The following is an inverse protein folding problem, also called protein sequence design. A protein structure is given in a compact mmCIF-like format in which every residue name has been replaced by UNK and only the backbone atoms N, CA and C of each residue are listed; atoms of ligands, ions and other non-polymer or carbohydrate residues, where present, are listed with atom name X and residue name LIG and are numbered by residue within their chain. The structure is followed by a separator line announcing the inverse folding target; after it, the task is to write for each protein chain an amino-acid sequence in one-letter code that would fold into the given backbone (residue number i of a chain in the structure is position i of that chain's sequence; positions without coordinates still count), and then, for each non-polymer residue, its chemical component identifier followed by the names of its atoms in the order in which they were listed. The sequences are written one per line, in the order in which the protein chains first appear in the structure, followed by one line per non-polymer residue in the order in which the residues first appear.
data_IF_539895100673
#
_entry.id   IF_539895100673
#
_cell.length_a   1.000
_cell.length_b   1.000
_cell.length_c   1.000
_cell.angle_alpha   90.00
_cell.angle_beta   90.00
_cell.angle_gamma   90.00
#
_symmetry.space_group_name_H-M   'P 1'
#
loop_
_entity.id
_entity.type
_entity.pdbx_description
1 polymer ?
#
# COMPACT_ATOMS: atom_id res chain seq x y z
N UNK A 1 -41.34 -25.00 -7.45
CA UNK A 1 -40.27 -25.21 -6.63
C UNK A 1 -39.54 -25.12 -7.96
N UNK A 2 -40.09 -25.36 -9.05
CA UNK A 2 -39.44 -25.69 -10.66
C UNK A 2 -39.46 -23.73 -10.93
N UNK A 3 -40.75 -23.02 -11.03
CA UNK A 3 -40.85 -21.78 -11.65
C UNK A 3 -39.64 -20.93 -10.95
N UNK A 4 -39.48 -20.58 -9.44
CA UNK A 4 -38.69 -19.96 -8.99
C UNK A 4 -37.04 -20.36 -9.57
N UNK A 5 -36.59 -21.58 -9.77
CA UNK A 5 -35.42 -22.04 -10.44
C UNK A 5 -35.02 -21.43 -11.71
N UNK A 6 -36.46 -21.54 -12.23
CA UNK A 6 -36.21 -20.82 -14.15
C UNK A 6 -36.72 -19.41 -13.43
N UNK A 7 -36.77 -18.69 -12.78
CA UNK A 7 -36.30 -17.60 -12.47
C UNK A 7 -35.53 -16.88 -12.02
N UNK A 8 -34.74 -17.57 -11.06
CA UNK A 8 -33.03 -17.34 -10.78
C UNK A 8 -32.30 -17.56 -11.65
N UNK A 9 -32.70 -18.97 -12.94
CA UNK A 9 -31.50 -19.11 -14.06
C UNK A 9 -31.50 -17.51 -15.50
N UNK A 10 -32.78 -16.97 -15.57
CA UNK A 10 -33.09 -16.33 -16.06
C UNK A 10 -32.39 -14.82 -15.30
N UNK A 11 -32.89 -14.52 -14.56
CA UNK A 11 -32.08 -13.41 -13.85
C UNK A 11 -30.90 -13.29 -13.59
N UNK A 12 -30.03 -14.64 -13.39
CA UNK A 12 -28.45 -14.67 -13.37
C UNK A 12 -28.29 -14.37 -14.92
N UNK A 13 -28.62 -14.81 -15.64
CA UNK A 13 -28.31 -14.44 -17.39
C UNK A 13 -28.28 -12.91 -17.28
N UNK A 14 -29.11 -12.44 -16.93
CA UNK A 14 -29.62 -10.46 -17.01
C UNK A 14 -28.52 -9.74 -16.63
N UNK A 15 -28.05 -11.06 -15.24
CA UNK A 15 -26.91 -10.03 -14.53
C UNK A 15 -25.67 -10.83 -14.47
N UNK A 16 -25.24 -10.40 -15.59
CA UNK A 16 -23.87 -10.80 -16.13
C UNK A 16 -23.21 -9.49 -15.91
N UNK A 17 -23.10 -8.97 -14.33
CA UNK A 17 -22.16 -8.15 -13.75
C UNK A 17 -21.10 -8.62 -14.13
N UNK A 18 -19.35 -7.67 -14.84
CA UNK A 18 -18.17 -8.30 -14.30
C UNK A 18 -17.95 -7.71 -12.56
N UNK A 19 -18.87 -7.06 -11.67
CA UNK A 19 -18.25 -7.09 -10.57
C UNK A 19 -18.16 -8.03 -9.88
N UNK A 20 -17.15 -8.34 -9.35
CA UNK A 20 -16.44 -9.45 -8.23
C UNK A 20 -17.19 -9.19 -6.68
N UNK A 21 -17.79 -9.81 -5.98
CA UNK A 21 -18.70 -9.41 -5.04
C UNK A 21 -18.43 -10.51 -4.04
N UNK A 22 -17.77 -10.11 -2.60
CA UNK A 22 -18.06 -10.96 -1.54
C UNK A 22 -18.54 -10.45 -0.47
N UNK A 23 -19.45 -11.23 -0.08
CA UNK A 23 -20.76 -11.22 0.87
C UNK A 23 -19.85 -11.67 2.51
N UNK A 24 -19.51 -10.77 3.11
CA UNK A 24 -19.13 -11.78 4.69
C UNK A 24 -20.87 -11.18 5.73
N UNK A 25 -20.74 -12.44 7.07
CA UNK A 25 -21.87 -11.91 7.74
C UNK A 25 -21.07 -12.01 9.09
N UNK A 26 -21.80 -10.90 10.16
CA UNK A 26 -21.66 -10.75 10.86
C UNK A 26 -22.49 -11.36 11.91
N UNK A 27 -22.27 -12.24 12.74
CA UNK A 27 -23.17 -13.00 13.71
C UNK A 27 -22.78 -12.46 15.29
N UNK A 28 -23.92 -11.60 15.73
CA UNK A 28 -24.03 -11.17 16.92
C UNK A 28 -23.86 -11.30 18.06
N UNK A 29 -24.01 -13.07 18.07
CA UNK A 29 -24.52 -13.85 19.13
C UNK A 29 -23.41 -14.62 20.06
N UNK A 30 -22.48 -14.42 19.95
CA UNK A 30 -20.53 -15.25 20.24
C UNK A 30 -20.18 -14.33 21.63
N UNK A 31 -20.30 -14.36 22.48
CA UNK A 31 -19.82 -13.00 23.37
C UNK A 31 -18.05 -13.33 23.37
N UNK A 32 -18.03 -13.89 22.74
CA UNK A 32 -16.10 -14.61 22.04
C UNK A 32 -15.56 -14.04 20.86
N UNK A 33 -16.86 -13.90 19.91
CA UNK A 33 -16.06 -13.55 18.14
C UNK A 33 -16.17 -11.92 18.50
N UNK A 34 -15.42 -11.37 18.50
CA UNK A 34 -15.81 -10.03 17.90
C UNK A 34 -15.79 -9.73 16.79
N UNK A 35 -17.24 -9.19 16.57
CA UNK A 35 -17.76 -8.99 14.85
C UNK A 35 -16.86 -8.18 14.03
N UNK A 36 -17.14 -9.41 12.79
CA UNK A 36 -16.33 -8.78 11.88
C UNK A 36 -16.19 -7.32 11.64
N UNK A 37 -15.36 -6.81 11.96
CA UNK A 37 -14.88 -5.12 11.97
C UNK A 37 -15.06 -4.52 10.92
N UNK A 38 -15.42 -4.95 9.62
CA UNK A 38 -15.47 -4.47 8.12
C UNK A 38 -15.68 -3.39 7.97
N UNK A 39 -16.98 -2.97 8.54
CA UNK A 39 -17.85 -1.85 8.80
C UNK A 39 -17.11 -0.51 9.40
N UNK A 40 -16.65 -0.71 10.77
CA UNK A 40 -15.92 -0.10 11.31
C UNK A 40 -14.74 0.21 10.84
N UNK A 41 -14.17 -0.57 10.23
CA UNK A 41 -12.85 -0.60 9.70
C UNK A 41 -12.40 1.01 8.48
N UNK A 42 -14.24 0.12 7.94
CA UNK A 42 -14.08 1.00 6.53
C UNK A 42 -14.59 2.71 7.06
N UNK A 43 -14.95 2.64 8.04
CA UNK A 43 -15.19 4.29 8.77
C UNK A 43 -14.06 4.91 8.94
N UNK A 44 -13.26 4.15 9.61
CA UNK A 44 -11.92 4.52 10.39
C UNK A 44 -11.24 4.85 8.85
N UNK A 45 -11.16 4.14 7.67
CA UNK A 45 -10.52 4.42 6.57
C UNK A 45 -10.75 5.47 6.01
N UNK A 46 -12.27 5.94 5.79
CA UNK A 46 -12.67 7.32 5.56
C UNK A 46 -12.20 8.09 6.44
N UNK A 47 -12.24 8.39 7.54
CA UNK A 47 -11.93 9.30 8.25
C UNK A 47 -10.36 9.14 7.94
N UNK A 48 -9.68 8.37 8.20
CA UNK A 48 -7.71 8.43 7.60
C UNK A 48 -8.14 9.42 6.08
N UNK A 49 -8.53 8.95 5.25
CA UNK A 49 -9.00 9.72 4.15
C UNK A 49 -9.04 10.98 3.82
N UNK A 50 -9.87 11.97 5.10
CA UNK A 50 -10.47 12.79 5.25
C UNK A 50 -9.47 14.00 5.67
N UNK A 51 -8.65 13.10 6.97
CA UNK A 51 -7.48 13.37 7.20
C UNK A 51 -6.74 13.63 6.76
N UNK A 52 -6.25 12.74 5.84
CA UNK A 52 -4.55 13.02 4.81
C UNK A 52 -5.64 11.98 3.51
N UNK A 53 -6.15 13.37 2.16
CA UNK A 53 -6.74 13.25 1.21
C UNK A 53 -5.53 12.26 0.50
N UNK A 54 -4.37 12.04 0.56
CA UNK A 54 -3.13 11.76 -0.35
C UNK A 54 -2.96 10.25 -0.32
N UNK A 55 -3.32 9.71 0.90
CA UNK A 55 -3.70 8.23 1.15
C UNK A 55 -4.57 7.49 -0.34
N UNK A 56 -5.16 8.12 -0.38
CA UNK A 56 -5.88 7.52 -1.81
C UNK A 56 -4.80 7.05 -3.04
N UNK A 57 -4.37 8.60 -3.08
CA UNK A 57 -3.64 8.06 -4.22
C UNK A 57 -2.30 7.35 -4.11
N UNK A 58 -1.34 7.63 -2.72
CA UNK A 58 -0.40 6.47 -2.04
C UNK A 58 -0.44 5.29 -2.87
N UNK A 59 -1.84 4.74 -0.95
CA UNK A 59 -2.34 3.63 -1.36
C UNK A 59 -2.87 2.89 -2.94
N UNK A 60 -3.07 3.70 -4.15
CA UNK A 60 -3.37 2.92 -5.28
C UNK A 60 -1.83 2.79 -5.92
N UNK A 61 -1.22 3.76 -5.91
CA UNK A 61 0.36 3.45 -6.64
C UNK A 61 0.79 2.50 -6.13
N UNK A 62 1.32 2.23 -4.75
CA UNK A 62 1.85 1.18 -3.63
C UNK A 62 0.95 -0.02 -4.11
N UNK A 63 -0.25 -0.18 -3.79
CA UNK A 63 -1.03 -1.46 -4.31
C UNK A 63 -0.74 -1.73 -5.70
N UNK A 64 -0.88 -1.08 -6.78
CA UNK A 64 -0.61 -1.00 -7.91
C UNK A 64 1.08 -1.84 -8.00
N UNK A 65 2.00 -1.39 -7.41
CA UNK A 65 3.21 -2.29 -7.53
C UNK A 65 3.21 -3.36 -6.54
N UNK A 66 2.66 -3.71 -5.55
CA UNK A 66 2.67 -4.78 -5.01
C UNK A 66 1.67 -5.87 -5.78
N UNK A 67 0.70 -5.41 -6.33
CA UNK A 67 0.26 -6.06 -7.68
C UNK A 67 0.98 -6.19 -9.01
N UNK A 68 1.86 -6.10 -9.47
CA UNK A 68 3.21 -6.59 -10.26
C UNK A 68 3.93 -7.54 -9.77
N UNK A 69 3.69 -7.72 -8.59
CA UNK A 69 5.00 -9.03 -8.14
C UNK A 69 4.00 -10.11 -7.29
N UNK A 70 2.67 -9.85 -7.84
CA UNK A 70 1.52 -11.26 -7.31
C UNK A 70 1.53 -11.27 -6.10
N UNK A 71 1.31 -9.57 -5.38
CA UNK A 71 1.46 -10.23 -3.78
C UNK A 71 0.81 -9.18 -2.77
N UNK A 72 -0.45 -8.77 -3.40
CA UNK A 72 -1.73 -7.98 -3.16
C UNK A 72 -2.18 -8.83 -2.01
N UNK A 73 -2.43 -10.12 -2.29
CA UNK A 73 -3.46 -11.26 -1.27
C UNK A 73 -2.50 -12.00 0.12
N UNK A 74 -3.09 -11.52 0.80
CA UNK A 74 -2.50 -11.89 2.22
C UNK A 74 -2.45 -13.51 2.54
N UNK A 75 -3.61 -14.11 1.70
CA UNK A 75 -3.68 -15.61 1.69
C UNK A 75 -2.51 -16.27 1.08
N UNK A 76 -1.91 -15.40 0.04
CA UNK A 76 -0.87 -15.94 -0.76
C UNK A 76 0.42 -15.78 -0.08
N UNK A 77 0.81 -14.86 1.13
CA UNK A 77 1.48 -14.77 1.94
C UNK A 77 2.52 -13.36 1.85
N UNK A 78 1.62 -12.72 0.89
CA UNK A 78 1.25 -11.34 0.41
C UNK A 78 0.81 -10.04 1.41
N UNK A 79 1.28 -8.90 1.06
CA UNK A 79 0.33 -7.95 1.89
C UNK A 79 -0.80 -7.25 1.73
N UNK A 80 -1.92 -7.45 2.79
CA UNK A 80 -3.04 -6.85 2.31
C UNK A 80 -3.46 -5.38 2.47
N UNK A 81 -4.37 -5.30 1.34
CA UNK A 81 -5.01 -3.72 0.99
C UNK A 81 -5.08 -3.11 2.40
N UNK A 82 -5.77 -3.69 3.59
CA UNK A 82 -5.77 -2.38 4.98
C UNK A 82 -4.26 -2.44 5.49
N UNK A 83 -3.25 -3.58 5.62
CA UNK A 83 -2.34 -3.41 6.28
C UNK A 83 -1.41 -2.16 5.65
N UNK A 84 -1.35 -2.47 4.40
CA UNK A 84 -0.86 -1.39 3.16
C UNK A 84 -1.58 -0.15 3.60
N UNK A 85 -2.87 0.04 3.74
CA UNK A 85 -3.57 1.52 4.41
C UNK A 85 -3.14 1.89 5.60
N UNK A 86 -2.38 1.14 6.76
CA UNK A 86 -2.57 1.56 7.92
C UNK A 86 -0.97 1.72 8.13
N UNK A 87 -0.13 1.01 6.66
CA UNK A 87 1.30 1.31 7.07
C UNK A 87 1.47 3.17 6.57
N UNK A 88 0.52 3.53 5.26
CA UNK A 88 0.49 4.66 4.66
C UNK A 88 0.04 6.05 5.66
N UNK A 89 -0.80 5.73 6.35
CA UNK A 89 -1.32 6.30 7.04
C UNK A 89 -0.42 6.56 8.16
N UNK A 90 0.23 5.57 8.96
CA UNK A 90 1.23 5.24 10.27
C UNK A 90 2.44 6.41 9.96
N UNK A 91 2.68 6.29 8.42
CA UNK A 91 3.96 7.30 8.30
C UNK A 91 3.57 8.55 7.70
N UNK A 92 2.12 8.76 7.31
CA UNK A 92 2.16 10.49 7.06
C UNK A 92 1.80 11.02 8.36
N UNK A 93 1.03 10.06 9.37
CA UNK A 93 1.00 10.99 10.95
C UNK A 93 2.29 11.81 11.72
N UNK A 94 3.08 10.83 11.71
CA UNK A 94 4.48 10.86 12.34
C UNK A 94 5.44 11.76 11.71
N UNK A 95 5.24 11.34 10.46
CA UNK A 95 6.40 12.75 10.06
C UNK A 95 5.88 14.17 9.76
N UNK A 96 4.50 14.04 10.06
CA UNK A 96 3.87 15.38 9.69
C UNK A 96 3.82 15.86 8.57
N UNK A 97 4.04 15.43 7.21
CA UNK A 97 4.49 16.33 6.22
C UNK A 97 3.51 17.11 5.90
N UNK A 98 4.39 18.10 5.75
CA UNK A 98 4.42 19.28 5.27
C UNK A 98 2.59 19.28 3.74
N UNK A 99 2.39 20.23 3.42
CA UNK A 99 1.25 20.33 2.23
C UNK A 99 2.68 19.93 0.64
N UNK A 100 3.20 19.08 0.60
CA UNK A 100 3.87 19.06 -0.51
C UNK A 100 3.48 18.17 -1.43
N UNK A 101 3.58 18.43 -3.00
CA UNK A 101 3.50 17.71 -3.73
C UNK A 101 3.40 15.62 -3.72
N UNK A 102 2.20 15.42 -4.16
CA UNK A 102 2.09 13.64 -4.00
C UNK A 102 3.28 12.80 -4.31
N UNK A 103 4.09 13.63 -5.37
CA UNK A 103 5.46 12.98 -5.89
C UNK A 103 6.86 12.92 -4.96
N UNK A 104 6.31 14.17 -3.95
CA UNK A 104 7.87 14.06 -2.92
C UNK A 104 7.19 13.04 -1.83
N UNK A 105 6.01 13.06 -1.32
CA UNK A 105 5.30 12.59 -0.40
C UNK A 105 5.97 11.20 -0.51
N UNK A 106 5.42 10.37 -1.60
CA UNK A 106 5.77 9.73 -2.01
C UNK A 106 7.03 8.61 -2.17
N UNK A 107 7.91 9.51 -2.71
CA UNK A 107 9.59 9.40 -2.58
C UNK A 107 9.94 9.09 -0.77
N UNK A 108 9.53 10.06 -0.05
CA UNK A 108 10.18 10.10 1.43
C UNK A 108 9.05 8.96 2.16
N UNK A 109 8.00 8.31 1.85
CA UNK A 109 7.61 7.18 1.72
C UNK A 109 8.89 6.22 1.42
N UNK A 110 8.95 5.93 0.57
CA UNK A 110 9.70 4.88 -0.18
C UNK A 110 10.91 5.44 1.04
N UNK A 111 11.30 6.33 1.17
CA UNK A 111 12.53 6.62 1.84
C UNK A 111 12.34 5.82 3.22
N UNK A 112 11.35 6.55 3.87
CA UNK A 112 11.13 5.52 5.29
C UNK A 112 11.03 4.54 5.40
N UNK A 113 10.39 3.83 4.44
CA UNK A 113 10.66 1.85 4.57
C UNK A 113 11.89 1.11 3.64
N UNK A 114 12.50 1.99 3.05
CA UNK A 114 13.69 1.76 2.66
C UNK A 114 14.62 1.45 3.41
N UNK A 115 14.74 2.70 4.10
CA UNK A 115 16.32 3.19 4.85
C UNK A 115 16.02 3.41 6.25
N UNK A 116 15.13 3.74 6.82
CA UNK A 116 14.28 3.93 8.15
C UNK A 116 14.08 2.74 9.06
N UNK A 117 12.95 2.13 8.32
CA UNK A 117 12.03 1.29 9.11
C UNK A 117 12.44 0.01 8.99
N UNK A 118 12.98 -0.73 10.35
CA UNK A 118 13.15 -1.82 10.74
C UNK A 118 12.34 -3.02 10.98
N UNK A 119 11.67 -3.87 9.61
CA UNK A 119 10.52 -4.52 10.20
C UNK A 119 10.47 -5.65 11.07
N UNK A 120 11.85 -5.64 11.30
CA UNK A 120 11.77 -7.04 12.07
C UNK A 120 12.22 -6.50 14.01
N UNK A 121 12.09 -5.50 14.25
CA UNK A 121 12.34 -4.57 15.58
C UNK A 121 11.52 -3.75 15.40
N UNK A 122 10.51 -3.28 14.52
CA UNK A 122 9.65 -2.42 14.47
C UNK A 122 8.24 -2.62 14.27
N UNK A 123 7.19 -2.81 15.12
CA UNK A 123 5.76 -2.88 14.45
C UNK A 123 4.84 -1.80 14.52
N UNK A 124 3.84 -1.79 13.84
CA UNK A 124 2.66 -0.53 13.37
C UNK A 124 1.67 -0.81 13.70
N UNK A 125 1.06 0.03 14.39
CA UNK A 125 -0.02 -0.16 15.39
C UNK A 125 -0.21 0.78 16.29
N UNK A 126 -1.54 1.31 16.94
CA UNK A 126 -1.84 1.19 18.41
C UNK A 126 -1.69 0.75 19.41
N UNK A 127 -0.51 -0.14 20.27
CA UNK A 127 -0.45 -0.73 21.00
C UNK A 127 -0.25 0.13 22.88
N UNK A 128 0.86 1.04 22.04
CA UNK A 128 1.17 2.09 23.67
C UNK A 128 0.18 2.35 24.68
N UNK A 129 -0.65 3.54 24.10
CA UNK A 129 -1.77 4.21 24.64
C UNK A 129 -2.90 4.31 23.52
N UNK A 130 -3.87 3.37 23.77
CA UNK A 130 -5.66 4.07 22.88
C UNK A 130 -5.91 5.30 23.34
N UNK A 131 -6.02 5.60 24.69
CA UNK A 131 -6.93 6.83 25.29
C UNK A 131 -6.18 7.83 24.52
N UNK A 132 -4.31 7.76 24.15
CA UNK A 132 -3.74 9.15 23.88
C UNK A 132 -3.73 9.36 22.69
N UNK A 133 -4.61 10.10 22.36
CA UNK A 133 -4.92 10.76 20.53
C UNK A 133 -2.94 10.86 20.36
N UNK A 134 -1.82 11.22 20.92
CA UNK A 134 -0.61 11.82 20.60
C UNK A 134 0.28 10.25 20.84
N UNK A 135 -0.29 9.06 20.95
CA UNK A 135 0.81 8.04 21.01
C UNK A 135 1.12 7.57 19.27
N UNK A 136 2.58 7.48 19.01
CA UNK A 136 3.08 6.79 18.17
C UNK A 136 1.84 5.25 17.46
N UNK A 137 2.22 5.56 16.22
CA UNK A 137 1.47 4.21 15.53
C UNK A 137 3.21 3.13 15.36
N UNK A 138 4.07 3.55 15.43
CA UNK A 138 5.08 3.11 15.50
C UNK A 138 5.60 2.44 17.24
N UNK A 139 6.40 1.33 17.23
CA UNK A 139 6.59 0.67 18.54
C UNK A 139 7.82 0.04 18.10
N UNK A 140 8.37 -0.27 18.92
CA UNK A 140 9.89 -1.14 19.16
C UNK A 140 9.12 -2.42 19.56
N UNK A 141 9.07 -3.33 19.25
CA UNK A 141 8.80 -5.30 19.36
C UNK A 141 9.30 -5.72 20.69
N UNK A 142 10.44 -5.63 21.69
CA UNK A 142 11.17 -5.73 22.64
C UNK A 142 10.20 -5.36 23.71
N UNK A 143 9.89 -4.17 23.59
CA UNK A 143 8.96 -3.52 24.34
C UNK A 143 7.62 -4.54 24.95
N UNK A 144 7.75 -5.14 24.50
CA UNK A 144 5.86 -5.69 24.14
C UNK A 144 6.00 -7.74 24.19
N UNK A 145 7.73 -8.01 24.13
CA UNK A 145 7.74 -9.54 24.63
C UNK A 145 7.15 -9.84 22.93
N UNK A 146 7.17 -9.02 21.66
CA UNK A 146 6.93 -10.10 20.59
C UNK A 146 7.96 -10.50 19.67
N UNK A 147 7.23 -11.44 18.92
CA UNK A 147 8.12 -12.57 18.24
C UNK A 147 8.75 -11.45 16.66
N UNK A 148 9.85 -11.84 16.66
CA UNK A 148 10.37 -11.40 15.43
C UNK A 148 9.43 -11.94 14.18
N UNK A 149 8.82 -11.28 13.58
CA UNK A 149 7.89 -11.85 12.53
C UNK A 149 8.50 -11.00 11.05
N UNK A 150 8.27 -11.54 9.82
CA UNK A 150 8.91 -10.53 8.70
C UNK A 150 8.45 -8.90 8.47
N UNK A 151 7.14 -8.48 8.98
CA UNK A 151 6.40 -7.41 9.68
C UNK A 151 5.42 -7.85 10.65
N UNK A 152 5.77 -6.76 11.46
CA UNK A 152 4.26 -6.98 12.41
C UNK A 152 3.28 -5.60 12.22
N UNK A 153 2.00 -5.60 12.30
CA UNK A 153 0.95 -4.82 12.09
C UNK A 153 0.16 -5.28 12.91
N UNK A 154 -0.50 -4.60 13.79
CA UNK A 154 -1.76 -4.63 14.31
C UNK A 154 -3.16 -4.08 13.73
N UNK A 155 -3.89 -4.27 14.09
CA UNK A 155 -5.50 -3.45 13.28
C UNK A 155 -5.63 -2.33 14.88
N UNK A 156 -5.82 -1.02 14.59
CA UNK A 156 -5.33 -0.10 15.41
C UNK A 156 -6.63 -0.45 16.59
N UNK A 157 -8.12 -0.82 15.96
CA UNK A 157 -9.12 -0.97 16.55
C UNK A 157 -9.32 -2.04 17.76
N UNK A 158 -8.78 -3.27 17.29
CA UNK A 158 -8.92 -4.46 18.35
C UNK A 158 -7.35 -5.12 18.79
N UNK A 159 -5.97 -4.69 18.22
CA UNK A 159 -4.82 -5.23 18.49
C UNK A 159 -5.32 -6.69 17.72
N UNK A 160 -5.52 -6.63 16.94
CA UNK A 160 -5.56 -8.23 16.09
C UNK A 160 -4.22 -8.20 15.18
N UNK A 161 -3.54 -9.11 15.31
CA UNK A 161 -2.39 -8.99 14.18
C UNK A 161 -3.00 -9.68 12.96
N UNK A 162 -2.42 -8.42 11.59
CA UNK A 162 -3.39 -8.38 10.64
C UNK A 162 -2.01 -8.99 9.69
N UNK A 163 -0.42 -9.56 9.91
CA UNK A 163 0.32 -9.75 8.84
C UNK A 163 0.76 -10.97 9.39
N UNK A 164 0.01 -11.88 10.38
CA UNK A 164 0.03 -13.72 10.14
C UNK A 164 0.78 -14.04 9.34
N UNK A 165 -0.02 -14.36 8.52
CA UNK A 165 0.10 -14.58 6.96
C UNK A 165 1.03 -14.00 5.86
N UNK A 166 1.93 -12.63 6.58
CA UNK A 166 2.88 -12.03 5.44
C UNK A 166 4.02 -12.57 5.68
N UNK A 167 4.22 -13.18 4.31
CA UNK A 167 5.91 -14.01 4.70
C UNK A 167 6.81 -13.19 3.87
N UNK A 168 6.07 -12.73 2.79
CA UNK A 168 7.04 -12.15 1.49
C UNK A 168 7.28 -10.52 1.72
N UNK A 169 7.10 -9.83 2.56
CA UNK A 169 7.19 -8.53 2.66
C UNK A 169 9.04 -8.14 2.22
N UNK A 170 9.63 -8.78 2.19
CA UNK A 170 11.03 -8.73 1.93
C UNK A 170 11.03 -8.19 0.34
N UNK A 171 10.62 -8.78 -0.07
CA UNK A 171 10.44 -9.03 -2.09
C UNK A 171 9.70 -7.34 -2.22
N UNK A 172 8.62 -6.76 -1.38
CA UNK A 172 7.63 -5.78 -1.46
C UNK A 172 9.00 -5.01 -1.23
N UNK A 173 9.83 -5.17 -0.02
CA UNK A 173 10.77 -3.66 0.58
C UNK A 173 11.93 -3.47 -1.01
N UNK A 174 12.40 -4.59 -0.80
CA UNK A 174 13.15 -5.01 -2.83
C UNK A 174 12.52 -3.83 -3.69
N UNK A 175 11.64 -3.95 -4.03
CA UNK A 175 10.80 -3.71 -5.45
C UNK A 175 10.65 -1.94 -5.11
N UNK A 176 10.38 -1.73 -3.46
CA UNK A 176 10.51 -0.20 -3.61
C UNK A 176 11.98 0.36 -3.34
N UNK A 177 12.84 -0.56 -3.21
CA UNK A 177 14.21 0.14 -3.17
C UNK A 177 14.89 0.37 -4.38
N UNK A 178 14.49 -0.61 -5.07
CA UNK A 178 14.56 -0.33 -6.86
C UNK A 178 13.74 0.75 -7.29
N UNK A 179 12.79 0.99 -6.89
CA UNK A 179 12.01 1.28 -7.40
C UNK A 179 12.36 3.10 -6.96
N UNK A 180 12.57 3.28 -5.59
CA UNK A 180 13.30 4.58 -5.42
C UNK A 180 14.81 4.98 -6.10
N UNK A 181 15.22 4.07 -6.23
CA UNK A 181 17.22 4.26 -7.08
C UNK A 181 16.84 4.43 -8.64
N UNK A 182 15.71 3.90 -9.11
CA UNK A 182 15.29 4.58 -10.78
C UNK A 182 14.31 6.15 -10.46
N UNK A 183 14.08 6.12 -9.13
CA UNK A 183 13.44 7.85 -9.16
C UNK A 183 14.28 8.48 -9.46
N UNK A 184 15.48 8.50 -7.98
CA UNK A 184 16.48 9.57 -8.30
C UNK A 184 17.31 9.63 -8.94
N UNK A 185 17.55 8.60 -9.74
CA UNK A 185 18.29 8.44 -11.35
C UNK A 185 17.61 9.67 -11.95
N UNK A 186 16.56 8.82 -12.06
CA UNK A 186 15.44 10.36 -13.16
C UNK A 186 15.63 11.16 -12.87
N UNK A 187 15.50 11.73 -11.20
CA UNK A 187 15.03 13.45 -10.74
C UNK A 187 16.87 14.14 -10.99
N UNK A 188 17.98 13.63 -10.86
CA UNK A 188 19.01 13.69 -11.32
C UNK A 188 19.25 13.84 -12.54
N UNK A 189 18.70 13.38 -13.43
CA UNK A 189 18.69 13.43 -15.02
C UNK A 189 18.12 14.81 -14.97
N UNK A 190 16.96 14.81 -14.86
CA UNK A 190 15.97 15.73 -15.33
C UNK A 190 16.65 17.03 -14.75
N UNK A 191 16.90 17.61 -13.64
CA UNK A 191 18.11 18.26 -12.97
C UNK A 191 19.22 18.84 -13.43
N UNK A 192 19.69 18.30 -14.19
CA UNK A 192 21.18 18.12 -14.98
C UNK A 192 20.52 18.67 -16.64
N UNK A 193 19.48 17.82 -16.75
CA UNK A 193 18.69 18.39 -18.36
C UNK A 193 18.30 19.64 -18.04
N UNK A 194 17.93 19.98 -17.06
CA UNK A 194 17.24 21.76 -16.84
C UNK A 194 18.49 22.61 -17.25
N UNK A 195 19.40 22.38 -16.45
CA UNK A 195 20.38 23.14 -16.46
C UNK A 195 21.38 22.88 -17.22
N UNK A 196 21.58 22.00 -18.48
CA UNK A 196 21.78 22.28 -20.20
C UNK A 196 21.25 23.55 -20.99
N UNK A 197 22.41 24.21 -21.71
CA UNK A 197 21.70 24.85 -22.91
C UNK A 197 20.75 24.13 -23.81
N UNK A 198 20.03 25.00 -24.59
CA UNK A 198 19.42 24.36 -25.44
C UNK A 198 20.16 23.10 -26.59
N UNK A 199 21.03 23.30 -27.02
CA UNK A 199 21.95 23.01 -27.93
C UNK A 199 22.04 21.23 -27.25
N UNK A 200 22.54 21.27 -26.10
CA UNK A 200 22.83 20.28 -25.55
C UNK A 200 21.54 19.31 -25.09
N UNK A 201 20.59 19.74 -24.71
CA UNK A 201 19.38 19.39 -25.04
C UNK A 201 18.51 18.79 -25.87
N UNK A 202 18.38 19.69 -26.96
CA UNK A 202 18.43 19.20 -28.42
C UNK A 202 19.19 17.58 -28.67
N UNK A 203 20.53 17.45 -28.50
CA UNK A 203 21.57 16.70 -28.72
C UNK A 203 21.06 15.32 -28.35
N UNK A 204 21.02 15.34 -26.94
CA UNK A 204 20.46 14.50 -25.96
C UNK A 204 19.02 13.68 -26.27
N UNK A 205 18.06 14.49 -26.97
CA UNK A 205 17.03 14.10 -27.37
C UNK A 205 17.05 13.47 -28.70
N UNK A 206 17.83 13.98 -29.62
CA UNK A 206 17.88 13.48 -30.12
C UNK A 206 18.82 12.07 -30.45
N UNK A 207 19.24 11.93 -29.65
CA UNK A 207 19.70 10.79 -29.20
C UNK A 207 19.34 9.83 -29.06
N UNK A 208 18.56 9.91 -27.05
CA UNK A 208 17.70 9.13 -27.23
C UNK A 208 16.57 8.75 -27.98
N UNK A 209 15.47 9.29 -29.21
CA UNK A 209 14.98 9.24 -30.31
C UNK A 209 15.50 8.06 -31.00
N UNK A 210 16.85 8.14 -31.37
CA UNK A 210 17.65 7.31 -32.30
C UNK A 210 17.54 5.46 -31.57
N UNK A 211 17.76 5.98 -30.21
CA UNK A 211 18.35 4.72 -29.59
C UNK A 211 16.62 3.84 -29.36
N UNK A 212 15.33 4.72 -29.00
CA UNK A 212 13.94 4.00 -29.18
C UNK A 212 13.61 3.72 -30.36
N UNK A 213 14.16 4.31 -31.46
CA UNK A 213 13.87 4.07 -32.82
C UNK A 213 14.73 2.78 -32.91
N UNK A 214 16.41 2.44 -32.66
CA UNK A 214 16.29 1.19 -32.65
C UNK A 214 16.03 -0.32 -31.89
N UNK A 215 15.55 0.47 -30.62
CA UNK A 215 15.35 -0.31 -30.03
C UNK A 215 13.71 -1.24 -30.75
N UNK A 216 13.04 -0.16 -31.25
CA UNK A 216 11.92 -0.70 -32.31
C UNK A 216 12.19 -1.92 -32.96
N UNK A 217 12.83 -1.26 -33.88
CA UNK A 217 13.47 -1.74 -34.98
C UNK A 217 14.01 -3.46 -34.85
N UNK A 218 14.66 -3.51 -33.33
CA UNK A 218 15.20 -4.76 -33.27
C UNK A 218 13.94 -5.44 -32.50
N UNK A 219 13.16 -5.18 -32.43
CA UNK A 219 11.62 -6.11 -31.56
C UNK A 219 11.14 -6.71 -33.11
N UNK A 220 11.04 -6.18 -34.54
CA UNK A 220 10.53 -6.73 -35.39
C UNK A 220 11.34 -7.54 -36.09
#
# INVERSE_FOLDING_TARGET
MDTEIHKWKKLKQRIKSCIKVDISFNFSGSTYDSPHSGFITTNLVKQWMKEYPVIQQLVLILKSMIKKLGLSESYTGGLSSYSLIIMVYSFLRENRIAQNQIGEQFIDLLKYFVNEFNSRTTGIGLLADIKNPQSSYFFNLQDYCLPQLPITIFNPLNRKLLTSSCVHIGKIFDFFKVTLNQLEQKREFYCNYVILGKKKQQKLNKTLENFITNLLESIK
#
